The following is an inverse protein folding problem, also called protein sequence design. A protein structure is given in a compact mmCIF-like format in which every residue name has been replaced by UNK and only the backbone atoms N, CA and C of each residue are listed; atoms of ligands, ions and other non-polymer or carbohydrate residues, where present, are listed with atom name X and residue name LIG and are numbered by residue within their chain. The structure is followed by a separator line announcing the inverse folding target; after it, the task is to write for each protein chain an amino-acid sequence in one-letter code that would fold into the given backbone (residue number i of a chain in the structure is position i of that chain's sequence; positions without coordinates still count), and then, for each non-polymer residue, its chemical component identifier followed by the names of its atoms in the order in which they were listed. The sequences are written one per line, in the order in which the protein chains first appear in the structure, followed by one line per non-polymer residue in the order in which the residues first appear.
data_IF_497897840521
#
_entry.id   IF_497897840521
#
_cell.length_a   1.000
_cell.length_b   1.000
_cell.length_c   1.000
_cell.angle_alpha   90.00
_cell.angle_beta   90.00
_cell.angle_gamma   90.00
#
_symmetry.space_group_name_H-M   'P 1'
#
loop_
_entity.id
_entity.type
_entity.pdbx_description
1 polymer ?
#
# COMPACT_ATOMS: atom_id res chain seq x y z
N UNK A 1 41.83 -38.03 -44.47
CA UNK A 1 40.55 -38.35 -43.25
C UNK A 1 41.62 -37.70 -42.33
N UNK A 2 40.59 -37.37 -41.58
CA UNK A 2 39.47 -37.32 -41.29
C UNK A 2 39.68 -35.57 -40.39
N UNK A 3 38.58 -34.81 -40.32
CA UNK A 3 38.53 -33.31 -39.89
C UNK A 3 37.59 -32.62 -40.42
N UNK A 4 36.36 -32.40 -40.36
CA UNK A 4 35.86 -31.36 -41.01
C UNK A 4 34.43 -31.44 -40.58
N UNK A 5 34.10 -32.14 -39.24
CA UNK A 5 33.18 -32.25 -38.48
C UNK A 5 32.55 -31.23 -37.32
N UNK A 6 33.63 -30.72 -36.84
CA UNK A 6 33.07 -29.44 -35.69
C UNK A 6 32.30 -28.48 -36.06
N UNK A 7 32.89 -27.64 -37.61
CA UNK A 7 32.01 -26.52 -37.20
C UNK A 7 30.61 -26.97 -37.82
N UNK A 8 30.12 -28.03 -38.43
CA UNK A 8 28.79 -27.87 -38.83
C UNK A 8 27.56 -28.59 -37.06
N UNK A 9 28.56 -29.22 -36.00
CA UNK A 9 27.76 -29.35 -35.18
C UNK A 9 28.24 -27.98 -34.65
N UNK A 10 29.26 -27.00 -34.30
CA UNK A 10 29.00 -25.48 -33.74
C UNK A 10 27.41 -25.03 -34.04
N UNK A 11 27.94 -24.64 -35.84
CA UNK A 11 26.54 -24.05 -36.23
C UNK A 11 24.75 -24.47 -35.56
N UNK A 12 24.95 -25.98 -35.46
CA UNK A 12 23.71 -26.45 -35.07
C UNK A 12 23.27 -26.68 -34.23
N UNK A 13 24.40 -26.36 -32.74
CA UNK A 13 24.33 -25.90 -31.43
C UNK A 13 24.18 -24.23 -31.49
N UNK A 14 24.61 -23.67 -32.33
CA UNK A 14 24.08 -22.24 -32.11
C UNK A 14 22.71 -21.98 -32.42
N UNK A 15 21.97 -22.53 -33.77
CA UNK A 15 21.20 -22.71 -34.68
C UNK A 15 20.05 -23.06 -33.27
N UNK A 16 20.39 -23.91 -32.66
CA UNK A 16 19.29 -24.62 -31.44
C UNK A 16 19.13 -23.52 -30.23
N UNK A 17 20.12 -22.87 -29.91
CA UNK A 17 20.26 -21.98 -29.10
C UNK A 17 19.89 -20.73 -29.27
N UNK A 18 19.67 -20.10 -30.99
CA UNK A 18 18.97 -19.15 -31.50
C UNK A 18 17.71 -19.34 -31.12
N UNK A 19 16.87 -20.48 -31.70
CA UNK A 19 15.59 -21.07 -31.43
C UNK A 19 14.86 -21.10 -30.57
N UNK A 20 15.86 -21.52 -29.55
CA UNK A 20 15.22 -21.67 -28.02
C UNK A 20 15.12 -19.93 -27.13
N UNK A 21 16.22 -19.25 -28.01
CA UNK A 21 15.85 -17.76 -27.32
C UNK A 21 14.90 -17.05 -28.39
N UNK A 22 14.22 -17.61 -29.26
CA UNK A 22 13.09 -16.89 -30.14
C UNK A 22 11.85 -17.77 -29.93
N UNK A 23 11.93 -18.48 -29.53
CA UNK A 23 10.82 -18.90 -28.30
C UNK A 23 10.32 -18.93 -27.59
N UNK A 24 11.03 -18.14 -26.66
CA UNK A 24 10.65 -17.56 -25.15
C UNK A 24 9.87 -15.97 -25.35
N UNK A 25 9.51 -15.54 -26.72
CA UNK A 25 8.81 -14.27 -26.24
C UNK A 25 7.32 -14.55 -27.51
N UNK A 26 6.35 -15.42 -26.72
CA UNK A 26 5.02 -15.80 -26.90
C UNK A 26 3.88 -15.74 -25.42
N UNK A 27 4.38 -15.86 -24.61
CA UNK A 27 4.06 -16.15 -23.33
C UNK A 27 3.50 -14.49 -22.43
N UNK A 28 2.12 -14.51 -22.60
CA UNK A 28 1.89 -13.30 -22.25
C UNK A 28 1.66 -13.69 -20.74
N UNK A 29 2.61 -12.75 -19.85
CA UNK A 29 2.80 -12.98 -18.50
C UNK A 29 1.90 -12.94 -17.63
N UNK A 30 0.43 -13.16 -17.36
CA UNK A 30 -0.16 -12.57 -16.21
C UNK A 30 0.90 -12.08 -15.16
N UNK A 31 0.92 -10.87 -15.30
CA UNK A 31 2.08 -10.65 -13.71
C UNK A 31 1.25 -9.13 -13.31
N UNK A 32 1.24 -8.60 -11.79
CA UNK A 32 0.70 -8.26 -10.93
C UNK A 32 -0.93 -7.62 -10.91
N UNK A 33 -1.44 -8.11 -10.03
CA UNK A 33 -2.94 -7.91 -10.29
C UNK A 33 -3.80 -7.54 -11.31
N UNK A 34 -4.73 -8.69 -11.37
CA UNK A 34 -5.28 -8.79 -12.08
C UNK A 34 -6.91 -7.77 -12.20
N UNK A 35 -6.47 -6.83 -13.13
CA UNK A 35 -8.05 -6.00 -13.03
C UNK A 35 -8.79 -6.29 -12.98
N UNK A 36 -9.85 -5.86 -12.85
CA UNK A 36 -11.12 -6.41 -12.79
C UNK A 36 -11.75 -5.79 -13.73
N UNK A 37 -12.15 -5.42 -14.79
CA UNK A 37 -12.66 -4.75 -16.24
C UNK A 37 -13.69 -4.71 -16.12
N UNK A 38 -14.36 -3.62 -16.44
CA UNK A 38 -15.45 -3.09 -16.02
C UNK A 38 -16.58 -3.45 -17.40
N UNK A 39 -17.14 -4.60 -17.37
CA UNK A 39 -17.86 -5.08 -18.18
C UNK A 39 -19.35 -5.03 -17.68
N UNK A 40 -20.04 -4.02 -18.44
CA UNK A 40 -22.20 -4.19 -17.57
C UNK A 40 -22.58 -5.32 -17.96
N UNK A 41 -23.19 -6.25 -16.78
CA UNK A 41 -23.88 -7.24 -16.92
C UNK A 41 -25.00 -7.17 -17.35
N UNK A 42 -25.01 -8.07 -19.24
CA UNK A 42 -26.19 -8.47 -19.52
C UNK A 42 -26.89 -9.76 -18.56
N UNK A 43 -27.95 -9.27 -18.35
CA UNK A 43 -28.94 -10.20 -17.57
C UNK A 43 -29.04 -11.67 -18.38
N UNK A 44 -28.29 -12.62 -16.95
CA UNK A 44 -28.45 -14.33 -17.37
C UNK A 44 -28.34 -14.63 -15.89
N UNK A 45 -29.84 -14.77 -15.06
CA UNK A 45 -28.90 -15.72 -13.82
C UNK A 45 -28.94 -17.17 -13.75
N UNK A 46 -27.44 -16.93 -13.28
CA UNK A 46 -27.38 -18.20 -12.06
C UNK A 46 -27.11 -18.63 -11.18
N UNK A 47 -28.16 -19.41 -10.41
CA UNK A 47 -28.56 -19.61 -9.45
C UNK A 47 -27.09 -20.32 -8.97
N UNK A 48 -26.41 -20.02 -7.58
CA UNK A 48 -25.16 -20.68 -6.77
C UNK A 48 -25.59 -21.30 -6.05
N UNK A 49 -25.41 -22.53 -5.19
CA UNK A 49 -25.92 -23.71 -4.71
C UNK A 49 -25.81 -22.82 -2.95
N UNK A 50 -26.65 -23.16 -2.49
CA UNK A 50 -26.77 -22.54 -0.30
C UNK A 50 -26.57 -23.90 -0.12
N UNK A 51 -25.21 -23.78 0.43
CA UNK A 51 -24.64 -24.55 1.37
C UNK A 51 -25.40 -24.42 2.61
N UNK A 52 -26.30 -25.48 3.29
CA UNK A 52 -27.44 -25.99 4.14
C UNK A 52 -26.63 -26.12 5.59
N UNK A 53 -26.03 -25.16 6.47
CA UNK A 53 -25.42 -25.73 7.57
C UNK A 53 -25.02 -23.90 8.31
N UNK A 54 -26.35 -23.50 8.36
CA UNK A 54 -26.15 -22.45 9.32
C UNK A 54 -27.27 -22.40 10.59
N UNK A 55 -26.68 -22.28 11.61
CA UNK A 55 -27.39 -22.78 12.97
C UNK A 55 -28.29 -21.73 13.24
N UNK A 56 -30.10 -21.93 13.30
CA UNK A 56 -31.01 -20.81 13.44
C UNK A 56 -30.90 -19.99 14.57
N UNK A 57 -30.43 -20.41 15.65
CA UNK A 57 -29.61 -19.59 16.74
C UNK A 57 -28.53 -18.33 16.36
N UNK A 58 -28.18 -18.58 15.36
CA UNK A 58 -27.04 -16.96 15.15
C UNK A 58 -27.77 -16.76 14.19
N UNK A 59 -28.77 -16.44 13.44
CA UNK A 59 -29.65 -15.78 12.98
C UNK A 59 -30.52 -14.81 13.65
N UNK A 60 -30.49 -15.40 15.02
CA UNK A 60 -31.09 -14.12 15.95
C UNK A 60 -30.86 -12.77 16.45
N UNK A 61 -31.43 -11.81 15.76
CA UNK A 61 -31.94 -10.40 15.33
C UNK A 61 -31.83 -10.08 17.25
N UNK A 62 -30.57 -9.16 16.86
CA UNK A 62 -30.27 -8.53 19.11
C UNK A 62 -31.37 -7.53 19.16
N UNK A 63 -32.12 -7.89 20.46
CA UNK A 63 -33.04 -6.66 20.75
C UNK A 63 -32.51 -5.26 21.41
N UNK A 64 -32.51 -4.39 21.34
CA UNK A 64 -31.63 -3.28 21.76
C UNK A 64 -32.42 -3.40 23.07
N UNK A 65 -31.77 -2.30 24.18
CA UNK A 65 -32.72 -1.82 25.02
C UNK A 65 -31.69 -0.45 25.31
N UNK A 66 -32.40 0.41 26.20
CA UNK A 66 -31.84 1.84 26.30
C UNK A 66 -30.52 1.77 27.14
N UNK A 67 -30.03 0.62 27.63
CA UNK A 67 -28.77 0.11 28.13
C UNK A 67 -27.91 -1.10 27.52
N UNK A 68 -26.74 -0.30 27.35
CA UNK A 68 -25.90 -0.94 26.25
C UNK A 68 -25.92 -2.42 26.75
N UNK A 69 -25.70 -3.27 25.88
CA UNK A 69 -26.03 -4.84 25.98
C UNK A 69 -24.42 -5.57 25.61
N UNK A 70 -23.66 -6.64 25.81
CA UNK A 70 -23.02 -7.28 24.86
C UNK A 70 -23.40 -8.04 23.81
N UNK A 71 -23.18 -8.01 22.80
CA UNK A 71 -23.33 -8.60 21.23
C UNK A 71 -22.54 -10.10 21.43
N UNK A 72 -23.48 -10.97 20.75
CA UNK A 72 -22.73 -12.64 20.76
C UNK A 72 -22.15 -12.45 19.22
N UNK A 73 -20.78 -13.23 18.98
CA UNK A 73 -20.39 -13.52 18.02
C UNK A 73 -21.02 -13.76 16.74
N UNK A 74 -21.45 -13.07 15.67
CA UNK A 74 -22.65 -13.54 14.72
C UNK A 74 -23.60 -12.46 14.92
N UNK A 75 -24.12 -12.27 15.94
CA UNK A 75 -25.63 -11.97 15.86
C UNK A 75 -25.56 -9.88 15.10
N UNK A 76 -27.12 -10.59 14.46
CA UNK A 76 -27.51 -9.77 13.59
C UNK A 76 -27.94 -8.26 14.89
N UNK A 77 -27.43 -6.97 14.14
CA UNK A 77 -28.18 -5.60 14.81
C UNK A 77 -28.54 -5.05 14.09
N UNK A 78 -30.21 -4.40 15.12
CA UNK A 78 -30.98 -3.85 13.85
C UNK A 78 -30.94 -2.60 13.73
N UNK A 79 -30.99 -2.28 12.46
CA UNK A 79 -30.75 -0.45 11.41
C UNK A 79 -31.18 0.38 12.76
N UNK A 80 -30.57 1.16 12.61
CA UNK A 80 -30.76 2.28 14.30
C UNK A 80 -30.20 2.04 15.48
N UNK A 81 -29.71 1.38 15.52
CA UNK A 81 -29.25 0.75 17.08
C UNK A 81 -27.83 1.16 17.32
N UNK A 82 -27.33 1.71 18.67
CA UNK A 82 -25.98 2.58 18.59
C UNK A 82 -25.03 1.62 19.03
N UNK A 83 -23.85 1.51 18.23
CA UNK A 83 -23.01 -0.15 18.50
C UNK A 83 -21.74 0.77 18.85
N UNK A 84 -21.06 0.15 20.11
CA UNK A 84 -19.89 0.53 20.39
C UNK A 84 -18.75 -0.64 20.74
N UNK A 85 -17.52 -0.98 20.53
CA UNK A 85 -16.63 -1.75 21.34
C UNK A 85 -16.29 -0.99 22.52
N UNK A 86 -16.06 -2.16 23.59
CA UNK A 86 -15.74 -1.95 25.10
C UNK A 86 -14.63 -2.02 25.10
N UNK A 87 -13.72 -1.16 25.24
CA UNK A 87 -11.97 -1.04 25.09
C UNK A 87 -11.49 -1.46 26.10
N UNK A 88 -12.06 -2.09 26.97
CA UNK A 88 -11.54 -2.30 28.12
C UNK A 88 -11.49 -4.26 28.41
N UNK A 89 -13.14 -4.34 28.02
CA UNK A 89 -13.34 -5.80 27.81
C UNK A 89 -13.02 -6.42 26.42
N UNK A 90 -13.03 -6.11 25.26
CA UNK A 90 -13.18 -5.95 23.92
C UNK A 90 -14.33 -6.57 23.56
N UNK A 91 -15.33 -6.33 23.87
CA UNK A 91 -16.77 -6.91 23.71
C UNK A 91 -17.40 -5.87 22.98
N UNK A 92 -17.86 -6.16 21.68
CA UNK A 92 -19.22 -5.52 20.98
C UNK A 92 -20.33 -4.95 21.83
N UNK A 93 -20.68 -4.00 21.85
CA UNK A 93 -21.85 -3.92 22.66
C UNK A 93 -22.83 -2.55 21.87
N UNK A 94 -24.54 -3.36 22.15
CA UNK A 94 -25.67 -2.17 21.37
C UNK A 94 -26.89 -2.00 22.57
N UNK A 95 -27.56 -0.60 22.06
CA UNK A 95 -28.64 0.08 22.81
C UNK A 95 -29.35 0.80 21.81
N UNK A 96 -30.74 0.98 22.52
CA UNK A 96 -31.44 2.12 21.41
C UNK A 96 -30.58 3.05 21.07
N UNK A 97 -30.74 3.89 19.92
CA UNK A 97 -30.46 5.19 19.80
C UNK A 97 -32.04 6.45 19.88
N UNK A 98 -32.09 6.82 21.39
CA UNK A 98 -32.70 7.78 21.33
C UNK A 98 -33.18 9.45 20.44
N UNK A 99 -32.18 9.30 19.48
CA UNK A 99 -32.55 10.64 18.43
C UNK A 99 -33.06 10.13 16.64
N UNK A 100 -33.34 8.86 17.14
CA UNK A 100 -33.89 8.54 15.91
C UNK A 100 -35.78 8.44 15.80
N UNK A 101 -36.59 8.94 16.91
CA UNK A 101 -38.08 8.92 16.26
C UNK A 101 -39.05 7.68 16.44
N UNK A 102 -38.32 7.11 16.52
CA UNK A 102 -38.54 5.35 16.05
C UNK A 102 -39.62 4.74 17.81
N UNK A 103 -40.56 4.25 17.71
CA UNK A 103 -41.10 3.83 19.16
C UNK A 103 -41.32 2.28 18.52
N UNK A 104 -41.17 1.38 19.32
CA UNK A 104 -41.46 0.07 18.81
C UNK A 104 -42.87 0.07 19.71
N UNK A 105 -43.59 -0.69 19.02
CA UNK A 105 -45.23 -1.59 19.84
C UNK A 105 -44.98 -3.15 19.81
N UNK A 106 -46.08 -3.33 20.71
CA UNK A 106 -45.94 -4.93 20.95
C UNK A 106 -47.85 -4.60 20.91
N UNK A 107 -48.22 -6.10 20.39
CA UNK A 107 -49.74 -6.25 20.70
C UNK A 107 -49.77 -8.03 20.33
N UNK A 108 -49.79 -9.05 21.36
CA UNK A 108 -49.67 -10.03 21.20
C UNK A 108 -48.16 -10.82 20.89
N UNK A 109 -48.24 -11.39 20.09
CA UNK A 109 -46.71 -12.14 19.18
C UNK A 109 -46.58 -11.49 18.43
N UNK A 110 -47.23 -9.89 18.45
CA UNK A 110 -46.41 -9.69 16.69
C UNK A 110 -45.82 -8.37 17.77
N UNK A 111 -44.45 -8.11 16.90
CA UNK A 111 -43.90 -6.36 17.69
C UNK A 111 -43.50 -5.99 16.36
N UNK A 112 -43.57 -4.97 16.29
CA UNK A 112 -42.79 -4.36 14.96
C UNK A 112 -42.61 -2.64 15.60
N UNK A 113 -41.92 -1.81 13.99
CA UNK A 113 -41.24 -0.40 14.56
C UNK A 113 -42.05 0.21 13.61
N UNK A 114 -42.78 1.38 14.52
CA UNK A 114 -43.63 2.51 13.84
C UNK A 114 -42.81 4.02 13.59
N UNK A 115 -42.56 4.21 12.79
CA UNK A 115 -42.15 5.42 12.60
C UNK A 115 -43.25 6.92 12.38
N UNK A 116 -43.86 7.57 13.33
CA UNK A 116 -44.32 8.31 13.60
C UNK A 116 -44.41 9.45 12.32
N UNK A 117 -43.33 9.74 11.56
CA UNK A 117 -43.00 11.10 11.07
C UNK A 117 -43.47 10.50 9.57
N UNK A 118 -43.60 9.21 9.02
CA UNK A 118 -44.11 9.13 7.87
C UNK A 118 -45.77 8.86 7.72
N UNK A 119 -46.63 9.43 6.56
CA UNK A 119 -48.10 9.11 6.38
C UNK A 119 -48.32 7.77 6.51
N UNK A 120 -49.27 7.19 7.35
CA UNK A 120 -49.17 5.64 7.35
C UNK A 120 -50.30 4.83 6.56
N UNK A 121 -50.09 4.33 5.27
CA UNK A 121 -51.35 3.79 4.57
C UNK A 121 -51.97 2.35 5.35
N UNK A 122 -52.52 2.18 5.64
CA UNK A 122 -53.32 1.26 5.70
C UNK A 122 -53.05 -0.20 4.43
N UNK A 123 -52.66 -1.54 5.11
CA UNK A 123 -52.47 -2.64 4.85
C UNK A 123 -53.93 -2.77 3.78
N UNK A 124 -55.00 -2.34 3.97
CA UNK A 124 -56.04 -2.25 2.75
C UNK A 124 -55.48 -1.38 1.57
N UNK A 125 -55.36 -0.20 1.81
CA UNK A 125 -55.08 1.01 1.17
C UNK A 125 -53.59 0.76 0.53
N UNK A 126 -52.63 -0.24 0.78
CA UNK A 126 -51.29 -0.77 0.51
C UNK A 126 -52.20 -1.67 -0.63
N UNK A 127 -52.64 -2.70 -0.18
CA UNK A 127 -53.29 -3.99 -1.51
C UNK A 127 -55.04 -3.85 -2.67
N UNK A 128 -55.33 -2.10 -2.04
CA UNK A 128 -56.27 -1.50 -3.10
C UNK A 128 -54.89 -0.61 -3.94
N UNK A 129 -53.91 -0.53 -3.24
CA UNK A 129 -52.94 0.20 -4.37
C UNK A 129 -52.33 -0.61 -5.56
N UNK A 130 -51.86 -1.88 -4.43
CA UNK A 130 -51.09 -3.26 -5.45
C UNK A 130 -51.68 -3.66 -6.41
N UNK A 131 -53.43 -3.46 -6.45
CA UNK A 131 -54.47 -4.70 -7.23
C UNK A 131 -54.26 -3.44 -8.22
N UNK A 132 -54.93 -1.85 -7.98
CA UNK A 132 -54.53 -0.80 -8.75
C UNK A 132 -53.42 -1.01 -9.88
N UNK A 133 -51.98 -1.50 -9.30
CA UNK A 133 -50.67 -1.55 -9.92
C UNK A 133 -50.92 -3.18 -11.01
N UNK A 134 -51.84 -3.98 -10.66
CA UNK A 134 -51.73 -4.89 -11.33
C UNK A 134 -53.18 -5.29 -12.14
N UNK A 135 -53.74 -4.08 -12.21
CA UNK A 135 -55.05 -4.34 -13.29
C UNK A 135 -54.96 -3.16 -14.17
N UNK A 136 -53.78 -2.08 -13.77
CA UNK A 136 -53.58 -1.72 -14.90
C UNK A 136 -51.68 -1.99 -14.71
N UNK A 137 -51.98 -2.51 -16.09
CA UNK A 137 -50.77 -3.47 -16.55
C UNK A 137 -49.63 -2.36 -16.69
N UNK A 138 -48.00 -1.95 -15.78
CA UNK A 138 -47.14 -1.09 -16.30
C UNK A 138 -47.08 -0.54 -17.70
N UNK A 139 -48.09 1.19 -17.63
CA UNK A 139 -47.89 1.89 -18.93
C UNK A 139 -45.94 1.82 -18.62
N UNK A 140 -45.93 1.87 -20.25
CA UNK A 140 -44.07 1.58 -20.18
C UNK A 140 -43.90 2.70 -19.25
N UNK A 141 -42.93 2.73 -18.36
CA UNK A 141 -41.93 4.00 -17.61
C UNK A 141 -42.11 5.25 -18.51
N UNK A 142 -42.72 6.33 -18.65
CA UNK A 142 -43.27 7.25 -18.84
C UNK A 142 -41.73 7.98 -19.30
N UNK A 143 -40.59 7.67 -20.06
CA UNK A 143 -39.73 8.50 -20.25
C UNK A 143 -39.85 9.81 -19.92
N UNK A 144 -41.08 10.65 -20.53
CA UNK A 144 -41.29 12.09 -20.44
C UNK A 144 -41.06 12.46 -18.81
N UNK A 145 -41.11 11.73 -18.04
CA UNK A 145 -41.34 12.32 -16.54
C UNK A 145 -40.08 11.80 -16.03
N UNK A 146 -39.61 11.00 -16.20
CA UNK A 146 -37.96 11.02 -16.00
C UNK A 146 -37.77 12.40 -16.93
N UNK A 147 -37.05 12.42 -18.06
CA UNK A 147 -36.58 13.47 -18.48
C UNK A 147 -36.98 14.67 -18.06
N UNK A 148 -38.27 14.87 -17.06
CA UNK A 148 -38.76 16.11 -16.67
C UNK A 148 -38.22 16.39 -14.85
N UNK A 149 -37.80 15.31 -14.33
CA UNK A 149 -37.28 15.59 -13.23
C UNK A 149 -35.70 15.46 -13.45
N UNK A 150 -35.38 14.73 -14.87
CA UNK A 150 -33.73 15.07 -14.45
C UNK A 150 -33.56 16.74 -14.91
N UNK A 151 -34.66 17.16 -16.25
CA UNK A 151 -34.64 18.70 -16.58
C UNK A 151 -34.77 19.63 -15.44
N UNK A 152 -35.79 19.00 -14.33
CA UNK A 152 -36.08 20.24 -13.13
C UNK A 152 -34.67 20.11 -12.22
N UNK A 153 -33.95 19.01 -12.39
CA UNK A 153 -33.10 19.16 -11.66
C UNK A 153 -31.53 19.86 -12.17
N UNK A 154 -31.40 19.50 -13.50
CA UNK A 154 -30.60 20.37 -14.61
C UNK A 154 -31.12 22.03 -14.34
N UNK A 155 -31.91 22.40 -14.30
CA UNK A 155 -32.59 23.69 -14.55
C UNK A 155 -32.15 24.47 -13.02
N UNK A 156 -32.04 23.63 -11.89
CA UNK A 156 -31.75 24.08 -10.59
C UNK A 156 -30.18 24.61 -10.63
N UNK A 157 -29.19 23.66 -11.12
CA UNK A 157 -27.72 24.42 -11.36
C UNK A 157 -27.63 25.28 -12.65
N UNK A 158 -26.45 25.87 -12.68
CA UNK A 158 -26.13 26.38 -13.74
C UNK A 158 -24.86 25.90 -14.77
N UNK A 159 -25.39 25.39 -16.05
CA UNK A 159 -24.59 24.56 -16.94
C UNK A 159 -23.05 24.95 -16.56
N UNK A 160 -22.35 23.58 -16.48
CA UNK A 160 -21.00 23.26 -16.68
C UNK A 160 -19.71 24.22 -17.42
N UNK A 161 -20.46 24.44 -18.58
CA UNK A 161 -19.81 25.70 -19.70
C UNK A 161 -19.94 27.20 -19.30
N UNK A 162 -21.32 27.39 -18.40
CA UNK A 162 -21.66 28.71 -18.06
C UNK A 162 -20.63 28.88 -17.06
N UNK A 163 -20.60 28.13 -16.24
CA UNK A 163 -19.57 28.36 -15.01
C UNK A 163 -18.19 28.33 -15.89
N UNK A 164 -17.57 27.61 -16.38
CA UNK A 164 -16.29 27.59 -17.45
C UNK A 164 -16.13 29.01 -18.01
N UNK A 165 -17.21 29.72 -17.99
CA UNK A 165 -16.73 30.93 -19.35
C UNK A 165 -16.90 31.77 -17.80
N UNK A 166 -17.31 32.25 -17.43
CA UNK A 166 -17.55 32.82 -16.14
C UNK A 166 -16.34 32.91 -15.07
N UNK A 167 -15.60 31.44 -15.34
CA UNK A 167 -14.62 31.55 -14.51
C UNK A 167 -13.37 32.10 -15.37
N UNK A 168 -13.17 31.58 -16.88
CA UNK A 168 -12.26 31.94 -17.83
C UNK A 168 -12.46 33.80 -18.11
N UNK A 169 -13.66 34.48 -17.88
CA UNK A 169 -13.79 36.28 -17.23
C UNK A 169 -13.19 36.24 -16.87
N UNK A 170 -13.35 35.76 -14.94
CA UNK A 170 -12.72 36.30 -14.05
C UNK A 170 -10.91 36.08 -14.19
N UNK A 171 -10.17 35.40 -14.86
CA UNK A 171 -9.34 35.44 -15.15
C UNK A 171 -8.75 34.49 -14.28
N UNK A 172 -9.56 33.61 -13.48
CA UNK A 172 -9.32 32.60 -12.77
C UNK A 172 -9.30 31.16 -13.74
N UNK A 173 -8.36 30.80 -14.72
CA UNK A 173 -7.98 29.68 -15.15
C UNK A 173 -7.28 28.45 -13.84
N UNK A 174 -8.71 27.69 -13.77
CA UNK A 174 -8.66 26.68 -12.59
C UNK A 174 -7.82 25.31 -13.97
N UNK A 175 -6.78 25.44 -14.39
CA UNK A 175 -5.85 24.29 -15.03
C UNK A 175 -5.82 23.04 -14.18
N UNK A 176 -6.06 22.32 -14.76
CA UNK A 176 -6.56 21.13 -13.99
C UNK A 176 -5.09 20.21 -13.88
N UNK A 177 -4.76 19.59 -12.97
CA UNK A 177 -3.49 19.19 -12.51
C UNK A 177 -2.57 18.22 -13.86
N UNK A 178 -4.22 17.30 -14.43
CA UNK A 178 -3.73 16.47 -15.49
C UNK A 178 -3.37 17.75 -16.54
N UNK A 179 -3.52 18.92 -17.04
CA UNK A 179 -3.45 19.83 -18.05
C UNK A 179 -2.09 20.37 -17.60
N UNK A 180 -1.48 20.95 -16.50
CA UNK A 180 -0.44 21.29 -15.59
C UNK A 180 0.56 20.40 -15.88
N UNK A 181 0.13 19.03 -15.59
CA UNK A 181 0.90 17.82 -15.91
C UNK A 181 1.66 17.37 -17.58
N UNK A 182 0.83 17.49 -18.60
CA UNK A 182 1.24 17.14 -19.98
C UNK A 182 1.62 18.60 -20.18
N UNK A 183 1.40 20.23 -19.46
CA UNK A 183 2.67 21.37 -20.18
C UNK A 183 3.66 21.13 -19.82
N UNK A 184 3.97 20.53 -18.05
CA UNK A 184 5.20 20.34 -17.97
C UNK A 184 5.84 18.73 -18.61
N UNK A 185 5.12 17.69 -18.86
CA UNK A 185 5.98 16.40 -19.36
C UNK A 185 6.47 16.93 -20.70
N UNK A 186 5.17 17.81 -21.89
CA UNK A 186 5.88 18.55 -22.91
C UNK A 186 7.30 19.24 -23.02
N UNK A 187 7.22 20.38 -22.04
CA UNK A 187 8.58 20.75 -21.52
C UNK A 187 9.75 20.42 -21.58
N UNK A 188 9.32 19.58 -21.13
CA UNK A 188 10.38 18.58 -20.54
C UNK A 188 11.28 17.85 -21.58
N UNK A 189 10.53 17.31 -22.79
CA UNK A 189 10.94 16.56 -23.63
C UNK A 189 11.09 17.52 -25.15
N UNK A 190 11.00 18.99 -24.53
CA UNK A 190 11.71 19.40 -25.84
C UNK A 190 13.14 19.55 -26.13
N UNK A 191 13.26 19.22 -27.03
CA UNK A 191 14.98 19.22 -27.40
C UNK A 191 15.62 20.37 -26.79
N UNK A 192 15.05 21.93 -27.15
CA UNK A 192 15.97 23.09 -27.26
C UNK A 192 15.74 23.29 -25.76
N UNK A 193 15.16 22.68 -24.56
CA UNK A 193 14.82 23.04 -23.81
C UNK A 193 16.30 22.66 -22.36
N UNK A 194 16.48 24.23 -21.53
CA UNK A 194 17.74 24.23 -21.16
C UNK A 194 17.46 23.15 -19.38
N UNK A 195 18.91 22.91 -19.02
CA UNK A 195 18.75 21.89 -17.76
C UNK A 195 17.61 22.73 -16.61
N UNK A 196 18.02 23.80 -16.79
CA UNK A 196 16.86 24.85 -15.54
C UNK A 196 15.36 24.53 -15.55
N UNK A 197 14.89 24.41 -17.08
CA UNK A 197 13.40 24.44 -17.32
C UNK A 197 13.13 22.88 -16.99
N UNK A 198 14.41 22.04 -17.31
CA UNK A 198 13.85 20.42 -17.13
C UNK A 198 13.66 19.97 -15.57
N UNK A 199 14.82 20.29 -14.88
CA UNK A 199 14.83 20.16 -13.92
C UNK A 199 13.82 20.83 -12.74
N UNK A 200 13.38 22.14 -13.27
CA UNK A 200 12.04 22.60 -12.94
C UNK A 200 10.49 22.10 -12.87
N UNK A 201 10.93 21.86 -14.50
CA UNK A 201 9.50 20.61 -14.81
C UNK A 201 9.79 19.67 -14.15
N UNK A 202 10.78 18.99 -13.93
CA UNK A 202 10.46 17.88 -12.92
C UNK A 202 10.18 17.67 -11.39
N UNK A 203 10.86 18.93 -10.69
CA UNK A 203 10.21 19.66 -9.47
C UNK A 203 8.71 19.86 -9.33
N UNK A 204 7.92 20.33 -10.04
CA UNK A 204 6.66 20.71 -10.06
C UNK A 204 6.03 19.45 -10.57
N UNK A 205 6.32 18.41 -10.96
CA UNK A 205 5.89 17.20 -11.24
C UNK A 205 5.72 16.65 -10.29
N UNK A 206 6.85 16.40 -9.36
CA UNK A 206 6.99 15.73 -7.98
C UNK A 206 6.39 16.13 -7.12
N UNK A 207 5.85 17.49 -7.24
CA UNK A 207 4.61 18.48 -6.06
C UNK A 207 3.35 17.24 -6.93
N UNK A 208 3.05 16.84 -8.26
CA UNK A 208 1.26 16.59 -8.49
C UNK A 208 2.01 15.53 -8.02
N UNK A 209 2.69 14.63 -8.76
CA UNK A 209 2.65 13.03 -8.29
C UNK A 209 2.50 12.45 -7.26
N UNK A 210 2.45 13.31 -5.78
CA UNK A 210 1.79 13.11 -4.63
C UNK A 210 0.78 12.41 -4.71
N UNK A 211 -0.22 13.00 -5.39
CA UNK A 211 -1.66 12.77 -5.56
C UNK A 211 -1.40 11.30 -6.30
N UNK A 212 -2.26 10.43 -5.72
CA UNK A 212 -2.43 8.80 -6.47
C UNK A 212 -2.66 8.84 -8.21
N UNK A 213 -3.76 9.92 -8.26
CA UNK A 213 -4.41 10.18 -10.18
C UNK A 213 -3.31 10.20 -10.73
N UNK A 214 -3.07 11.45 -10.24
CA UNK A 214 -1.66 12.27 -10.99
C UNK A 214 -0.35 11.26 -11.23
N UNK A 215 -0.42 10.72 -10.67
CA UNK A 215 0.76 9.67 -10.78
C UNK A 215 0.73 8.45 -11.79
N UNK A 216 -0.89 8.22 -11.70
CA UNK A 216 -0.85 7.44 -12.49
C UNK A 216 -1.68 8.23 -14.30
N UNK A 217 -1.96 9.17 -13.91
CA UNK A 217 -1.80 9.83 -15.14
C UNK A 217 0.03 10.11 -15.67
N UNK A 218 0.35 10.65 -15.20
CA UNK A 218 1.99 10.71 -15.76
C UNK A 218 2.21 9.19 -16.15
N UNK A 219 1.72 7.97 -15.70
CA UNK A 219 2.40 6.84 -16.65
C UNK A 219 0.94 6.96 -17.96
N UNK A 220 -0.10 7.16 -17.80
CA UNK A 220 -0.89 7.06 -18.87
C UNK A 220 -0.68 7.90 -19.98
N UNK A 221 0.03 9.40 -19.80
CA UNK A 221 0.54 10.21 -20.55
C UNK A 221 2.01 9.94 -21.35
N UNK A 222 2.24 9.12 -20.93
CA UNK A 222 3.78 8.54 -21.37
C UNK A 222 5.17 9.18 -20.91
N UNK A 223 4.53 9.62 -19.37
CA UNK A 223 5.65 10.69 -18.72
C UNK A 223 6.73 10.03 -17.68
N UNK A 224 6.21 8.90 -17.59
CA UNK A 224 6.34 8.01 -16.24
C UNK A 224 8.10 7.32 -17.03
N UNK A 225 7.98 6.76 -18.36
CA UNK A 225 8.86 6.71 -19.00
C UNK A 225 10.35 7.44 -19.31
N UNK A 226 9.82 9.05 -19.18
CA UNK A 226 10.53 9.96 -19.30
C UNK A 226 11.68 10.10 -18.15
N UNK A 227 10.77 9.61 -17.28
CA UNK A 227 11.30 10.33 -16.04
C UNK A 227 12.39 9.28 -15.57
N UNK A 228 12.09 7.95 -16.14
CA UNK A 228 13.27 6.30 -15.81
C UNK A 228 13.95 6.61 -16.39
N UNK A 229 14.07 7.25 -17.94
CA UNK A 229 15.12 7.79 -18.96
C UNK A 229 16.12 8.31 -18.29
N UNK A 230 15.70 9.79 -17.59
CA UNK A 230 16.49 10.65 -16.85
C UNK A 230 17.29 10.07 -15.80
N UNK A 231 17.47 8.78 -15.22
CA UNK A 231 17.95 8.46 -14.12
C UNK A 231 19.18 8.33 -14.72
N UNK A 232 19.46 8.29 -16.12
CA UNK A 232 20.63 7.95 -17.17
C UNK A 232 21.28 8.94 -17.38
N UNK A 233 20.66 9.99 -17.47
CA UNK A 233 21.37 11.74 -17.83
C UNK A 233 22.72 11.96 -17.58
N UNK A 234 23.46 12.54 -17.82
CA UNK A 234 24.68 12.58 -17.66
C UNK A 234 24.72 13.89 -16.90
N UNK A 235 23.50 14.63 -16.40
CA UNK A 235 23.15 15.57 -15.65
C UNK A 235 22.94 15.09 -13.84
N UNK A 236 23.86 15.79 -13.19
CA UNK A 236 23.48 14.80 -11.88
C UNK A 236 22.27 15.31 -10.86
N UNK A 237 21.60 16.85 -11.60
CA UNK A 237 20.29 17.19 -11.27
C UNK A 237 19.21 16.84 -11.82
N UNK A 238 19.70 16.64 -13.14
CA UNK A 238 18.45 15.43 -13.65
C UNK A 238 18.42 14.35 -12.62
N UNK A 239 19.49 12.97 -12.40
CA UNK A 239 19.71 12.18 -11.66
C UNK A 239 18.92 12.16 -10.12
N UNK A 240 18.86 13.26 -9.83
CA UNK A 240 18.53 13.49 -8.81
C UNK A 240 16.92 13.97 -8.42
N UNK A 241 16.27 14.93 -9.42
CA UNK A 241 14.92 15.16 -9.23
C UNK A 241 14.09 13.92 -9.99
N UNK A 242 14.74 13.32 -11.13
CA UNK A 242 14.14 12.23 -11.28
C UNK A 242 13.91 11.20 -10.73
N UNK A 243 14.72 10.69 -9.94
CA UNK A 243 15.02 9.87 -8.85
C UNK A 243 13.71 10.13 -7.52
N UNK A 244 13.87 12.01 -7.46
CA UNK A 244 12.75 12.16 -6.73
C UNK A 244 11.36 12.03 -6.91
N UNK A 245 11.03 12.55 -8.39
CA UNK A 245 9.90 12.72 -8.88
C UNK A 245 9.01 10.96 -8.67
N UNK A 246 10.13 10.02 -9.51
CA UNK A 246 9.61 8.36 -9.54
C UNK A 246 9.54 8.00 -8.01
N UNK A 247 10.39 8.46 -6.95
CA UNK A 247 10.00 7.84 -5.67
C UNK A 247 8.69 8.75 -5.04
N UNK A 248 8.35 9.68 -5.35
CA UNK A 248 6.96 9.98 -4.85
C UNK A 248 5.57 9.59 -5.28
N UNK A 249 6.01 9.35 -6.69
CA UNK A 249 4.82 8.84 -7.97
C UNK A 249 4.45 7.25 -7.42
N UNK A 250 5.50 6.36 -7.26
CA UNK A 250 5.23 4.92 -6.32
C UNK A 250 4.98 4.80 -4.99
N UNK A 251 5.14 5.95 -4.65
CA UNK A 251 4.57 5.49 -3.06
C UNK A 251 3.15 5.48 -2.73
N UNK A 252 3.26 4.29 -1.85
CA UNK A 252 1.92 3.36 -1.89
C UNK A 252 0.62 3.27 -3.38
N UNK A 253 1.33 3.39 -4.29
CA UNK A 253 1.02 3.26 -5.51
C UNK A 253 1.18 1.96 -6.45
N UNK A 254 0.78 0.51 -6.12
CA UNK A 254 0.87 -0.72 -6.48
C UNK A 254 1.08 -0.72 -8.42
N UNK A 255 -0.11 0.11 -8.83
CA UNK A 255 -0.32 -0.30 -10.83
C UNK A 255 0.66 1.08 -11.17
N UNK A 256 1.24 2.10 -10.36
CA UNK A 256 2.77 2.88 -10.69
C UNK A 256 4.13 2.36 -10.22
N UNK A 257 4.07 1.74 -9.42
CA UNK A 257 5.17 0.92 -8.91
C UNK A 257 5.55 -0.51 -10.10
N UNK A 258 4.33 -1.30 -10.26
CA UNK A 258 4.36 -2.15 -11.38
C UNK A 258 4.95 -1.40 -12.80
N UNK A 259 4.29 -0.52 -13.27
CA UNK A 259 4.83 0.44 -14.40
C UNK A 259 6.26 0.81 -14.18
N UNK A 260 6.69 1.26 -13.19
CA UNK A 260 8.17 1.50 -13.07
C UNK A 260 8.93 0.64 -12.87
N UNK A 261 9.12 -1.06 -12.30
CA UNK A 261 9.65 -1.88 -12.66
C UNK A 261 9.66 -2.13 -13.98
N UNK A 262 9.24 -2.72 -14.85
CA UNK A 262 8.70 -2.73 -15.53
C UNK A 262 9.26 -1.84 -17.01
N UNK A 263 8.99 -0.79 -16.88
CA UNK A 263 9.93 -0.04 -17.27
C UNK A 263 11.85 0.26 -16.83
N UNK A 264 11.81 -0.63 -16.30
CA UNK A 264 13.68 -0.98 -15.50
C UNK A 264 14.27 -0.06 -14.16
N UNK A 265 12.83 1.22 -13.89
CA UNK A 265 13.54 2.11 -12.79
C UNK A 265 14.38 1.36 -12.07
N UNK A 266 13.87 0.11 -11.60
CA UNK A 266 15.04 -0.70 -10.69
C UNK A 266 16.31 -0.94 -10.44
N UNK A 267 16.54 -1.31 -11.88
CA UNK A 267 17.96 -1.42 -12.16
C UNK A 267 18.55 -0.15 -12.52
N UNK A 268 18.20 0.93 -12.81
CA UNK A 268 18.63 1.85 -13.15
C UNK A 268 18.98 3.16 -11.82
N UNK A 269 18.06 3.19 -10.78
CA UNK A 269 18.22 2.97 -9.47
C UNK A 269 19.55 2.40 -8.43
N UNK A 270 19.45 1.17 -8.73
CA UNK A 270 20.72 0.36 -8.03
C UNK A 270 21.65 0.94 -8.39
N UNK A 271 21.90 0.89 -10.23
CA UNK A 271 23.49 1.90 -10.35
C UNK A 271 23.70 3.09 -9.81
N UNK A 272 22.57 3.95 -9.86
CA UNK A 272 22.69 5.44 -9.01
C UNK A 272 23.45 5.13 -7.70
N UNK A 273 22.93 3.92 -7.17
CA UNK A 273 23.26 3.74 -5.29
C UNK A 273 24.72 3.28 -5.15
N UNK A 274 25.24 2.30 -6.64
CA UNK A 274 26.30 1.11 -6.49
C UNK A 274 27.66 2.37 -6.98
N UNK A 275 27.34 3.15 -7.92
CA UNK A 275 28.10 3.93 -7.77
C UNK A 275 28.77 5.44 -7.58
N UNK A 276 29.86 5.89 -7.95
CA UNK A 276 29.97 7.28 -7.61
C UNK A 276 29.30 8.75 -7.63
N UNK A 277 28.45 8.94 -6.76
CA UNK A 277 27.42 10.20 -6.98
C UNK A 277 27.53 10.83 -5.37
N UNK A 278 27.23 12.04 -5.72
CA UNK A 278 26.44 13.08 -4.57
C UNK A 278 25.75 12.57 -3.68
N UNK A 279 26.09 12.49 -2.63
CA UNK A 279 25.18 12.68 -1.37
C UNK A 279 23.65 12.96 -2.03
N UNK A 280 23.45 13.44 -2.38
CA UNK A 280 21.88 13.98 -2.71
C UNK A 280 21.38 13.40 -3.82
N UNK A 281 21.60 12.47 -4.78
CA UNK A 281 21.53 11.82 -6.25
C UNK A 281 21.12 10.62 -4.96
N UNK A 282 22.03 10.08 -4.10
CA UNK A 282 22.04 8.96 -3.12
C UNK A 282 21.16 9.13 -2.23
N UNK A 283 20.58 9.85 -2.03
CA UNK A 283 19.57 10.31 -0.59
C UNK A 283 18.06 9.76 -1.82
N UNK A 284 18.04 10.31 -2.83
CA UNK A 284 16.62 10.11 -3.18
C UNK A 284 16.31 9.11 -4.12
N UNK A 285 17.57 8.53 -5.12
CA UNK A 285 17.52 7.46 -5.18
C UNK A 285 16.98 6.06 -4.68
N UNK A 286 18.01 6.02 -3.01
CA UNK A 286 17.38 5.46 -1.86
C UNK A 286 15.91 5.32 -1.55
N UNK A 287 15.35 6.80 -1.36
CA UNK A 287 14.29 7.33 -1.22
C UNK A 287 13.18 6.43 -2.41
N UNK A 288 13.65 6.39 -3.52
CA UNK A 288 12.45 5.87 -4.70
C UNK A 288 13.16 4.14 -4.73
N UNK A 289 14.26 3.43 -4.10
CA UNK A 289 14.18 1.85 -4.13
C UNK A 289 13.11 1.95 -2.80
N UNK A 290 13.38 2.62 -1.53
CA UNK A 290 12.71 2.19 -0.30
C UNK A 290 10.57 2.08 -0.81
N UNK A 291 10.51 3.18 -1.46
CA UNK A 291 9.16 3.23 -1.85
C UNK A 291 8.47 2.45 -2.84
N UNK A 292 9.63 2.11 -4.09
CA UNK A 292 9.34 1.01 -4.85
C UNK A 292 9.20 -0.33 -4.05
N UNK A 293 9.86 -0.84 -3.45
CA UNK A 293 9.87 -2.01 -2.30
C UNK A 293 9.27 -2.10 -1.43
N UNK A 294 8.83 -1.32 -0.72
CA UNK A 294 7.57 -1.29 0.46
C UNK A 294 6.17 -1.49 -0.25
N UNK A 295 5.74 -2.67 0.61
CA UNK A 295 4.51 -3.54 0.32
C UNK A 295 4.38 -4.32 -1.08
N UNK A 296 5.35 -4.30 -1.99
CA UNK A 296 5.88 -4.70 -3.24
C UNK A 296 6.44 -6.29 -3.24
N UNK A 297 6.11 -7.32 -3.15
CA UNK A 297 6.78 -8.75 -3.20
C UNK A 297 7.20 -8.64 -4.46
N UNK A 298 6.75 -8.71 -6.11
CA UNK A 298 6.96 -8.00 -6.69
C UNK A 298 8.74 -7.42 -7.23
N UNK A 299 8.71 -6.43 -6.76
CA UNK A 299 9.66 -5.75 -6.92
C UNK A 299 10.87 -5.87 -5.78
N UNK A 300 10.30 -6.19 -4.55
CA UNK A 300 11.50 -7.45 -3.32
C UNK A 300 11.63 -8.29 -4.19
N UNK A 301 11.29 -8.87 -4.62
CA UNK A 301 11.96 -10.60 -5.79
C UNK A 301 12.95 -9.67 -6.74
N UNK A 302 12.99 -8.87 -7.90
CA UNK A 302 13.51 -7.93 -8.42
C UNK A 302 14.53 -7.92 -7.99
N UNK A 303 14.49 -6.93 -6.85
CA UNK A 303 15.00 -5.97 -6.12
C UNK A 303 16.69 -7.68 -5.47
N UNK A 304 16.27 -8.41 -5.05
CA UNK A 304 16.79 -9.51 -4.98
C UNK A 304 17.59 -9.97 -5.72
N UNK A 305 17.20 -10.49 -6.69
CA UNK A 305 17.71 -11.00 -7.99
C UNK A 305 19.08 -9.93 -9.11
N UNK A 306 18.39 -8.77 -8.66
CA UNK A 306 19.24 -7.89 -9.22
C UNK A 306 20.82 -7.02 -8.27
N UNK A 307 20.95 -8.49 -7.19
CA UNK A 307 22.07 -8.21 -6.33
C UNK A 307 21.21 -6.72 -5.08
N UNK A 308 20.53 -6.19 -5.33
CA UNK A 308 20.38 -5.29 -4.65
C UNK A 308 20.85 -5.09 -3.35
N UNK A 309 20.68 -6.29 -2.13
CA UNK A 309 21.12 -6.59 -0.77
C UNK A 309 22.38 -6.09 -0.80
N UNK A 310 23.50 -6.23 -1.86
CA UNK A 310 24.96 -6.58 -1.68
C UNK A 310 25.35 -4.49 -1.94
N UNK A 311 24.59 -4.24 -3.23
CA UNK A 311 24.41 -2.82 -3.41
C UNK A 311 24.08 -1.55 -1.91
N UNK A 312 22.79 -2.06 -0.82
CA UNK A 312 23.07 -1.73 0.32
C UNK A 312 23.80 -1.70 1.17
N UNK A 313 24.50 -2.97 0.96
CA UNK A 313 26.03 -3.37 1.89
C UNK A 313 26.88 -2.45 1.78
N UNK A 314 27.33 -2.26 0.43
CA UNK A 314 28.06 -1.25 0.12
C UNK A 314 27.99 0.15 0.17
N UNK A 315 26.55 0.41 0.00
CA UNK A 315 26.30 1.74 0.49
C UNK A 315 26.40 2.22 1.92
N UNK A 316 26.11 0.95 2.79
CA UNK A 316 25.98 1.01 4.30
C UNK A 316 27.68 1.64 4.50
N UNK A 317 28.49 0.84 4.50
CA UNK A 317 30.12 1.08 4.59
C UNK A 317 30.22 2.12 3.99
N UNK A 318 29.77 2.82 3.02
CA UNK A 318 30.76 3.69 2.39
C UNK A 318 30.95 5.43 3.27
N UNK A 319 32.12 5.64 3.45
CA UNK A 319 32.38 6.74 4.17
C UNK A 319 31.89 8.08 3.95
N UNK A 320 30.95 8.41 5.48
CA UNK A 320 29.81 9.43 4.89
C UNK A 320 28.53 9.00 4.78
N UNK A 321 28.40 8.29 4.49
CA UNK A 321 26.88 7.89 4.11
C UNK A 321 26.41 7.46 5.73
N UNK A 322 26.27 8.24 6.38
CA UNK A 322 26.11 7.73 8.26
C UNK A 322 24.09 8.17 7.97
N UNK A 323 23.84 8.95 7.54
CA UNK A 323 22.41 9.69 7.10
C UNK A 323 21.81 8.20 6.63
N UNK A 324 22.50 7.56 5.56
CA UNK A 324 21.64 6.69 4.70
C UNK A 324 21.86 5.58 5.17
N UNK A 325 22.48 5.38 6.30
CA UNK A 325 22.83 3.92 6.97
C UNK A 325 21.43 3.14 8.00
N UNK A 326 20.53 4.66 8.57
CA UNK A 326 19.46 4.42 9.10
C UNK A 326 18.33 3.86 8.35
N UNK A 327 18.35 4.78 7.23
CA UNK A 327 17.48 4.56 6.00
C UNK A 327 17.43 2.94 5.29
N UNK A 328 18.69 2.72 5.42
CA UNK A 328 18.74 1.13 4.56
C UNK A 328 18.82 0.36 5.97
N UNK A 329 18.76 0.83 7.40
CA UNK A 329 18.53 -0.88 8.37
C UNK A 329 16.87 -0.55 8.38
N UNK A 330 15.80 0.37 8.19
CA UNK A 330 14.78 0.81 8.40
C UNK A 330 13.96 -0.25 6.85
N UNK A 331 14.53 0.17 5.28
CA UNK A 331 13.90 -0.46 4.41
C UNK A 331 14.10 -2.19 4.57
N UNK A 332 14.95 -2.70 5.34
CA UNK A 332 15.75 -3.66 5.61
C UNK A 332 14.32 -4.47 6.65
N UNK A 333 14.26 -3.57 8.07
CA UNK A 333 13.29 -4.28 8.34
C UNK A 333 11.51 -3.93 7.91
N UNK A 334 11.40 -3.28 7.54
CA UNK A 334 10.35 -3.08 6.53
C UNK A 334 10.08 -4.22 5.94
N UNK A 335 10.73 -4.73 5.05
CA UNK A 335 10.54 -6.12 4.28
C UNK A 335 10.25 -7.03 5.18
N UNK A 336 11.26 -7.56 6.21
CA UNK A 336 11.16 -8.50 6.86
C UNK A 336 9.42 -8.73 7.75
N UNK A 337 9.10 -7.58 7.96
CA UNK A 337 7.75 -7.02 8.93
C UNK A 337 6.80 -7.49 7.79
N UNK A 338 7.19 -6.88 6.92
CA UNK A 338 5.68 -6.36 5.96
C UNK A 338 5.28 -8.55 5.43
N UNK A 339 5.92 -9.06 5.28
CA UNK A 339 6.49 -10.63 4.99
C UNK A 339 6.01 -11.32 6.31
N UNK A 340 6.47 -11.06 7.38
CA UNK A 340 5.62 -11.80 8.40
C UNK A 340 4.24 -11.70 9.12
N UNK A 341 4.12 -9.83 8.85
CA UNK A 341 2.80 -9.66 9.34
C UNK A 341 1.34 -10.29 8.13
N UNK A 342 1.80 -10.23 6.88
CA UNK A 342 1.10 -11.39 5.81
C UNK A 342 1.23 -12.25 5.94
N UNK A 343 2.20 -13.11 6.49
CA UNK A 343 2.27 -14.12 6.69
C UNK A 343 0.95 -14.80 8.17
N UNK A 344 0.91 -14.08 9.12
CA UNK A 344 0.02 -13.71 10.42
C UNK A 344 -1.34 -13.42 10.07
N UNK A 345 -1.47 -12.61 9.33
CA UNK A 345 -3.03 -12.27 8.77
C UNK A 345 -3.84 -13.43 8.07
N UNK A 346 -3.11 -14.85 8.24
CA UNK A 346 -3.91 -15.68 7.84
C UNK A 346 -4.92 -16.10 8.75
N UNK A 347 -4.74 -15.84 9.93
CA UNK A 347 -5.58 -15.94 11.11
C UNK A 347 -6.98 -15.45 11.33
N UNK A 348 -7.24 -14.62 9.43
CA UNK A 348 -8.80 -14.61 9.56
C UNK A 348 -9.57 -15.22 8.68
N UNK A 349 -10.99 -15.37 8.93
CA UNK A 349 -11.42 -16.70 8.66
C UNK A 349 -12.37 -16.82 7.39
N UNK A 350 -11.84 -15.38 6.35
CA UNK A 350 -11.98 -15.46 5.02
C UNK A 350 -10.89 -14.47 4.02
N UNK A 351 -9.77 -15.30 4.00
CA UNK A 351 -8.81 -14.44 3.03
C UNK A 351 -9.38 -14.18 1.85
N UNK A 352 -9.62 -13.31 1.62
CA UNK A 352 -9.33 -12.40 -0.28
C UNK A 352 -8.82 -13.21 -0.97
N UNK A 353 -9.18 -13.37 -2.08
CA UNK A 353 -8.20 -13.93 -3.46
C UNK A 353 -6.80 -13.20 -3.30
N UNK A 354 -6.79 -11.87 -3.59
CA UNK A 354 -5.59 -10.25 -3.15
C UNK A 354 -4.79 -11.01 -2.46
N UNK A 355 -4.46 -11.32 -1.14
CA UNK A 355 -4.38 -11.73 0.24
C UNK A 355 -3.46 -13.11 -0.16
N UNK A 356 -4.21 -14.02 -1.13
CA UNK A 356 -3.49 -15.62 -0.90
C UNK A 356 -2.30 -15.04 -2.02
N UNK A 357 -3.09 -14.12 -3.38
CA UNK A 357 -2.12 -13.92 -4.06
C UNK A 357 -0.91 -13.67 -3.44
N UNK A 358 -0.69 -12.40 -2.65
CA UNK A 358 0.55 -11.30 -1.82
C UNK A 358 1.13 -12.62 -1.23
N UNK A 359 0.33 -13.70 -0.45
CA UNK A 359 1.27 -14.61 0.27
C UNK A 359 2.01 -15.63 -0.72
N UNK A 360 1.34 -15.96 -1.87
CA UNK A 360 2.35 -16.76 -2.80
C UNK A 360 3.36 -15.99 -3.71
N UNK A 361 3.34 -14.45 -3.23
CA UNK A 361 4.50 -13.80 -4.11
C UNK A 361 5.71 -13.42 -2.69
N UNK A 362 5.08 -13.10 -1.55
CA UNK A 362 6.58 -13.15 -0.46
C UNK A 362 6.81 -13.96 -0.18
N UNK A 363 5.84 -15.90 -0.58
CA UNK A 363 6.75 -16.98 -0.35
C UNK A 363 7.82 -16.73 -1.29
N UNK A 364 8.26 -16.21 -2.27
CA UNK A 364 8.91 -16.25 -3.41
C UNK A 364 10.11 -15.19 -2.92
N UNK A 365 9.90 -14.45 -2.39
CA UNK A 365 11.16 -13.51 -1.45
C UNK A 365 12.15 -13.76 -0.14
N UNK A 366 13.17 -14.57 -0.74
CA UNK A 366 14.09 -15.13 0.55
C UNK A 366 15.31 -13.84 1.31
N UNK A 367 14.71 -13.52 1.71
CA UNK A 367 15.42 -11.98 2.43
C UNK A 367 16.36 -12.20 3.67
N UNK A 368 15.74 -12.88 4.54
CA UNK A 368 16.64 -13.24 5.92
C UNK A 368 17.84 -14.09 5.43
N UNK A 369 18.06 -14.99 4.92
CA UNK A 369 18.86 -16.39 4.52
C UNK A 369 20.23 -15.38 4.03
N UNK A 370 19.60 -14.56 2.51
CA UNK A 370 20.43 -13.77 2.09
C UNK A 370 20.84 -12.26 2.84
N UNK A 371 20.39 -11.40 3.52
CA UNK A 371 20.93 -10.97 4.77
C UNK A 371 22.43 -11.53 5.85
N UNK A 372 21.83 -12.85 6.33
CA UNK A 372 22.77 -13.49 6.74
C UNK A 372 24.33 -13.80 5.84
N UNK A 373 23.79 -14.70 5.06
CA UNK A 373 24.81 -14.45 3.97
C UNK A 373 25.77 -13.25 3.79
N UNK A 374 25.39 -12.34 3.52
CA UNK A 374 25.84 -10.97 2.61
C UNK A 374 26.33 -10.29 3.75
N UNK A 375 26.50 -10.70 5.31
CA UNK A 375 26.95 -10.12 6.50
C UNK A 375 26.20 -8.93 7.43
N UNK A 376 25.05 -9.29 7.12
CA UNK A 376 23.87 -7.88 8.05
C UNK A 376 23.69 -8.31 9.00
N UNK A 377 24.01 -9.32 9.46
CA UNK A 377 24.22 -9.95 10.90
C UNK A 377 25.53 -8.83 11.77
N UNK A 378 26.38 -8.76 11.39
CA UNK A 378 27.38 -7.82 11.63
C UNK A 378 27.04 -6.65 11.30
N UNK A 379 26.75 -6.26 9.80
CA UNK A 379 26.10 -4.51 10.14
C UNK A 379 25.58 -3.63 10.80
N UNK A 380 24.13 -4.48 10.80
CA UNK A 380 23.22 -3.94 11.72
C UNK A 380 23.09 -3.00 13.42
N UNK A 381 24.47 -4.02 13.97
CA UNK A 381 25.11 -3.70 14.68
C UNK A 381 25.43 -2.62 15.28
N UNK A 382 26.53 -2.38 13.95
CA UNK A 382 27.19 -1.05 14.17
C UNK A 382 26.49 0.38 14.37
N UNK A 383 25.32 0.29 14.00
CA UNK A 383 24.48 1.49 14.10
C UNK A 383 23.87 1.37 15.89
N UNK A 384 24.27 0.90 16.69
CA UNK A 384 23.74 1.14 18.04
C UNK A 384 25.13 1.92 18.41
N UNK A 385 26.39 2.00 17.90
CA UNK A 385 27.40 2.79 18.20
C UNK A 385 26.46 4.50 18.02
N UNK A 386 25.73 4.98 17.40
CA UNK A 386 25.40 5.92 17.15
C UNK A 386 24.93 6.73 18.37
N UNK A 387 25.32 8.15 18.54
CA UNK A 387 24.52 9.20 19.67
C UNK A 387 22.87 9.30 19.32
N UNK A 388 22.18 8.78 18.47
CA UNK A 388 21.17 9.17 17.99
C UNK A 388 20.07 7.97 18.38
N UNK A 389 19.15 8.38 19.66
CA UNK A 389 18.11 7.55 20.06
C UNK A 389 17.31 6.37 19.17
N UNK A 390 16.64 7.27 18.21
CA UNK A 390 16.02 6.66 16.64
C UNK A 390 16.67 5.66 16.03
N UNK A 391 17.81 5.94 16.02
CA UNK A 391 18.77 5.04 14.96
C UNK A 391 19.15 3.79 16.08
N UNK A 392 19.26 3.79 16.99
CA UNK A 392 19.39 2.90 18.42
C UNK A 392 18.36 1.88 18.16
N UNK A 393 16.97 2.61 18.40
CA UNK A 393 15.92 1.50 18.47
C UNK A 393 15.64 1.36 16.71
N UNK A 394 15.42 1.72 15.87
CA UNK A 394 15.77 1.18 14.49
C UNK A 394 16.66 -0.16 14.66
N UNK A 395 17.85 -0.20 14.82
CA UNK A 395 18.44 -0.90 14.97
C UNK A 395 17.66 -2.22 16.11
N UNK A 396 17.91 -2.07 17.03
CA UNK A 396 17.29 -3.22 17.83
C UNK A 396 16.09 -3.52 17.04
N UNK A 397 15.41 -3.20 16.87
CA UNK A 397 14.37 -3.25 16.25
C UNK A 397 14.45 -4.40 15.10
N UNK A 398 15.31 -4.22 13.94
CA UNK A 398 15.75 -4.75 13.08
C UNK A 398 16.72 -5.87 13.52
N UNK A 399 17.68 -5.84 15.00
CA UNK A 399 18.17 -7.36 15.46
C UNK A 399 17.41 -7.80 15.58
N UNK A 400 15.93 -7.89 16.00
CA UNK A 400 14.92 -8.69 16.87
C UNK A 400 14.83 -9.30 15.51
N UNK A 401 14.55 -8.16 14.24
CA UNK A 401 13.66 -9.20 13.26
C UNK A 401 14.37 -10.01 12.77
N UNK A 402 16.04 -10.19 12.94
CA UNK A 402 16.60 -10.87 12.28
C UNK A 402 17.25 -11.83 12.91
N UNK A 403 16.47 -12.22 14.21
CA UNK A 403 17.21 -12.65 14.87
C UNK A 403 17.01 -14.73 14.51
N UNK A 404 15.72 -14.88 13.89
CA UNK A 404 15.67 -16.38 13.23
C UNK A 404 16.88 -16.77 12.71
N UNK A 405 17.79 -16.15 11.85
CA UNK A 405 18.90 -16.41 10.87
C UNK A 405 20.00 -15.60 11.43
N UNK A 406 20.15 -15.08 12.59
CA UNK A 406 21.59 -14.23 13.34
C UNK A 406 22.00 -14.40 14.73
N UNK A 407 21.14 -15.18 15.46
CA UNK A 407 21.06 -15.12 16.92
C UNK A 407 22.19 -16.35 16.94
N UNK A 408 22.75 -17.18 16.46
CA UNK A 408 24.33 -17.85 16.62
C UNK A 408 25.41 -17.18 16.33
N UNK A 409 25.42 -15.98 15.38
CA UNK A 409 26.43 -15.14 15.10
C UNK A 409 26.42 -14.08 16.46
N UNK A 410 24.95 -13.42 16.96
CA UNK A 410 24.69 -12.72 17.91
C UNK A 410 25.35 -13.29 19.27
N UNK A 411 25.09 -13.96 19.31
CA UNK A 411 25.87 -15.33 20.74
C UNK A 411 26.58 -15.09 20.85
N UNK A 412 27.69 -15.47 19.59
CA UNK A 412 29.51 -15.28 19.47
C UNK A 412 29.93 -14.10 19.58
N UNK A 413 29.12 -12.76 19.74
CA UNK A 413 29.72 -11.54 19.31
C UNK A 413 29.79 -10.73 21.05
N UNK A 414 31.07 -11.39 21.21
CA UNK A 414 30.96 -10.15 22.74
C UNK A 414 31.07 -8.95 22.58
N UNK A 415 31.38 -8.68 21.69
CA UNK A 415 31.12 -6.61 21.52
C UNK A 415 29.89 -6.32 21.24
N UNK A 416 28.83 -7.08 20.62
CA UNK A 416 27.73 -6.85 20.51
C UNK A 416 26.74 -6.69 22.10
N UNK A 417 27.09 -8.24 22.63
CA UNK A 417 26.60 -8.42 24.01
C UNK A 417 27.19 -7.12 25.29
N UNK A 418 27.92 -6.74 25.09
CA UNK A 418 28.86 -5.52 26.13
C UNK A 418 28.32 -4.09 25.56
N UNK A 419 27.85 -3.93 23.83
CA UNK A 419 27.44 -2.74 24.06
C UNK A 419 25.73 -2.52 24.05
N UNK A 420 25.03 -3.71 24.02
CA UNK A 420 23.75 -4.23 24.41
C UNK A 420 24.00 -3.83 26.11
N UNK A 421 24.71 -4.81 26.88
CA UNK A 421 24.67 -3.91 28.45
C UNK A 421 25.01 -2.55 28.68
N UNK A 422 25.67 -2.06 28.42
CA UNK A 422 26.14 -0.56 28.26
C UNK A 422 24.72 0.09 27.60
N UNK A 423 24.23 -0.12 27.13
CA UNK A 423 22.85 0.73 26.58
C UNK A 423 22.06 0.42 27.43
N UNK A 424 21.65 -0.68 27.86
CA UNK A 424 20.49 -1.33 29.15
C UNK A 424 20.81 -0.43 30.05
N UNK A 425 22.37 -0.12 31.07
CA UNK A 425 22.22 0.26 32.07
C UNK A 425 21.91 2.33 31.68
N UNK A 426 22.50 2.51 30.64
CA UNK A 426 22.00 4.24 30.12
C UNK A 426 20.54 4.51 29.88
N UNK A 427 19.54 3.23 29.69
CA UNK A 427 18.56 3.36 28.93
C UNK A 427 17.39 3.49 30.36
N UNK A 428 18.02 2.60 31.07
CA UNK A 428 17.43 2.21 32.84
C UNK A 428 17.39 3.12 33.50
N UNK A 429 18.82 4.52 32.98
CA UNK A 429 18.68 5.30 33.91
C UNK A 429 17.78 6.73 33.40
N UNK A 430 17.48 6.77 31.75
CA UNK A 430 16.70 7.67 31.33
C UNK A 430 15.53 7.61 31.59
N UNK A 431 14.82 5.99 31.37
CA UNK A 431 13.40 5.53 31.89
C UNK A 431 13.22 5.68 33.24
N UNK A 432 14.11 5.66 34.47
CA UNK A 432 14.17 5.87 35.63
C UNK A 432 13.55 7.54 36.07
N UNK A 433 14.17 8.83 34.96
CA UNK A 433 14.39 9.53 34.61
C UNK A 433 12.77 10.41 34.25
N UNK A 434 11.86 9.56 33.43
CA UNK A 434 11.16 9.46 33.22
C UNK A 434 9.68 9.63 34.22
N UNK A 435 10.11 8.17 34.77
CA UNK A 435 8.80 7.91 35.81
C UNK A 435 9.03 9.13 36.76
N UNK A 436 10.48 9.41 37.48
CA UNK A 436 10.41 10.44 38.29
C UNK A 436 9.25 12.13 37.75
N UNK A 437 9.30 12.10 36.59
CA UNK A 437 8.45 13.31 35.81
C UNK A 437 7.24 12.43 35.85
N UNK A 438 6.63 11.57 36.01
CA UNK A 438 5.42 11.04 36.05
C UNK A 438 4.67 10.56 34.51
N UNK A 439 6.42 9.93 34.25
CA UNK A 439 5.34 9.39 32.65
C UNK A 439 5.83 8.25 32.52
N UNK A 440 4.90 7.38 32.76
CA UNK A 440 4.69 5.89 33.29
C UNK A 440 5.07 4.96 32.08
N UNK A 441 4.55 5.51 31.15
CA UNK A 441 4.58 5.08 29.33
C UNK A 441 5.83 5.73 28.84
N UNK A 442 7.25 6.25 29.07
CA UNK A 442 8.10 6.92 28.51
C UNK A 442 8.69 6.28 27.40
N UNK A 443 9.02 7.54 26.34
CA UNK A 443 9.86 6.65 25.15
C UNK A 443 10.86 6.02 25.65
N UNK A 444 11.72 6.19 26.51
CA UNK A 444 13.34 5.46 26.90
C UNK A 444 12.75 4.14 27.58
N UNK A 445 11.59 4.20 28.32
CA UNK A 445 11.22 3.12 28.88
C UNK A 445 10.98 1.67 27.93
N UNK A 446 10.02 2.43 26.44
CA UNK A 446 9.84 1.25 25.39
C UNK A 446 11.10 0.76 24.61
N UNK A 447 12.38 1.96 24.72
CA UNK A 447 13.17 1.57 24.09
C UNK A 447 14.32 0.48 24.84
N UNK A 448 13.58 0.58 26.58
CA UNK A 448 14.42 -0.23 27.31
C UNK A 448 13.87 -1.70 27.33
N UNK A 449 12.93 -1.70 26.99
CA UNK A 449 12.02 -3.13 26.81
C UNK A 449 12.05 -4.04 25.90
N UNK A 450 12.43 -2.77 24.15
CA UNK A 450 13.12 -3.67 23.21
C UNK A 450 14.48 -4.26 23.07
N UNK A 451 15.10 -3.24 24.04
CA UNK A 451 16.51 -3.42 24.28
C UNK A 451 16.41 -5.08 25.20
N UNK A 452 15.83 -5.02 25.89
CA UNK A 452 15.49 -6.75 27.40
C UNK A 452 15.16 -7.60 26.66
N UNK A 453 14.83 -7.54 25.27
CA UNK A 453 14.14 -8.68 24.53
C UNK A 453 15.06 -8.74 23.64
N UNK A 454 15.57 -7.85 23.58
CA UNK A 454 17.28 -8.22 21.91
C UNK A 454 18.52 -9.25 23.12
N UNK A 455 18.69 -8.53 24.21
CA UNK A 455 19.76 -9.43 25.25
C UNK A 455 19.02 -10.41 25.55
N UNK A 456 17.96 -11.03 25.51
CA UNK A 456 17.21 -12.41 25.91
C UNK A 456 17.55 -13.03 24.60
N UNK A 457 17.30 -12.50 23.15
CA UNK A 457 17.56 -13.15 22.26
C UNK A 457 19.20 -13.54 22.10
N UNK A 458 19.99 -13.10 22.61
CA UNK A 458 21.83 -12.74 22.11
C UNK A 458 22.72 -13.52 23.30
N UNK A 459 21.34 -13.90 24.82
CA UNK A 459 22.56 -14.38 25.33
C UNK A 459 21.67 -15.89 25.47
#
# INVERSE_FOLDING_TARGET
MTGSGGWKTAFLLLSVLCAHLAQADSGQARSALTVVDSSEPSDEAEEAPVDEDVDEEDLEVFQPTDQWQSLRPGQAVPAGSHVRLNLQTGHREAKVDDSSGLKYWTNGQRQGMVNTEAPYFSTKELKEALKKFKEEGVEPIDKEREKKEEAAVRAQYRPLEELKRDMEQMNMMVETDFQVMTRLVRQFNRSEATLEERVAALLDLEYLVHQVDNAQDLVSMGGMQLVIDSLNSSALQLQESAAFVLGSAVSSNPRVQVEAVEGGALQKLLLLLATDRPLSVKKKALFAVAALLRHFPFAQRRFLLLGGVQVLGELFRAPGGTALRVRVVTLLYDMIVEKELISQAGLDPVPDSSHQERLRQYAKVSLLPLLAEQGWCGLVPELLSSPEHDWREKALRTLLAMMPHCRELYRRDSRLARSLSALQEQYQQLAEGERGLGEEDGYFGEILTLLDTVLGGVR
#
